data_IF_857320101524
#
_entry.id   IF_857320101524
#
_cell.length_a   1.000
_cell.length_b   1.000
_cell.length_c   1.000
_cell.angle_alpha   90.00
_cell.angle_beta   90.00
_cell.angle_gamma   90.00
#
_symmetry.space_group_name_H-M   'P 1'
#
loop_
_entity.id
_entity.type
_entity.pdbx_description
1 polymer ?
#
# COMPACT_ATOMS: atom_id res chain seq x y z
N UNK A 1 105.42 43.02 42.58
CA UNK A 1 104.80 44.16 40.98
C UNK A 1 104.72 43.35 40.26
N UNK A 2 103.53 43.25 39.51
CA UNK A 2 103.07 42.99 38.41
C UNK A 2 101.60 42.59 38.70
N UNK A 3 101.03 43.79 37.74
CA UNK A 3 99.37 43.44 37.40
C UNK A 3 99.08 42.58 36.87
N UNK A 4 97.84 41.97 36.90
CA UNK A 4 96.98 41.03 36.40
C UNK A 4 96.05 41.78 35.98
N UNK A 5 95.81 41.44 34.72
CA UNK A 5 94.77 42.29 33.76
C UNK A 5 93.83 41.13 33.95
N UNK A 6 92.13 41.23 34.59
CA UNK A 6 91.20 40.31 33.76
C UNK A 6 90.41 40.65 32.91
N UNK A 7 90.38 39.63 31.84
CA UNK A 7 89.54 39.63 30.90
C UNK A 7 88.10 39.54 31.21
N UNK A 8 87.05 40.39 31.00
CA UNK A 8 86.07 39.69 30.69
C UNK A 8 85.29 39.13 29.35
N UNK A 9 84.84 37.81 29.37
CA UNK A 9 84.14 37.33 28.44
C UNK A 9 83.02 38.00 28.73
N UNK A 10 82.55 37.97 27.18
CA UNK A 10 81.03 38.52 26.75
C UNK A 10 80.17 37.66 25.74
N UNK A 11 79.67 36.78 27.25
CA UNK A 11 78.72 35.63 26.64
C UNK A 11 77.31 36.54 25.96
N UNK A 12 77.45 36.34 24.34
CA UNK A 12 76.66 36.49 23.32
C UNK A 12 75.62 35.59 23.73
N UNK A 13 74.18 35.91 24.17
CA UNK A 13 72.91 34.96 24.48
C UNK A 13 71.94 34.71 22.81
N UNK A 14 72.48 34.01 22.00
CA UNK A 14 72.12 33.73 20.98
C UNK A 14 70.45 32.89 21.34
N UNK A 15 69.49 34.01 21.20
CA UNK A 15 68.34 33.47 21.26
C UNK A 15 67.95 32.63 19.66
N UNK A 16 68.13 31.41 19.83
CA UNK A 16 67.37 30.42 18.61
C UNK A 16 66.01 30.70 18.80
N UNK A 17 65.24 31.54 17.50
CA UNK A 17 64.18 31.47 17.38
C UNK A 17 63.99 30.74 16.49
N UNK A 18 63.16 29.76 17.66
CA UNK A 18 62.25 28.35 16.80
C UNK A 18 60.82 28.63 15.87
N UNK A 19 61.59 28.63 14.07
CA UNK A 19 60.36 29.11 13.21
C UNK A 19 59.55 27.91 13.09
N UNK A 20 58.95 27.93 14.32
CA UNK A 20 57.28 27.30 14.14
C UNK A 20 56.95 27.09 12.75
N UNK A 21 57.32 26.48 11.72
CA UNK A 21 56.64 26.12 10.61
C UNK A 21 55.10 25.89 10.47
N UNK A 22 54.39 26.85 10.07
CA UNK A 22 52.77 26.16 10.26
C UNK A 22 52.35 25.52 9.11
N UNK A 23 52.57 23.82 9.50
CA UNK A 23 51.89 23.06 7.99
C UNK A 23 50.75 23.17 7.88
N UNK A 24 50.49 23.63 6.84
CA UNK A 24 48.94 23.49 6.14
C UNK A 24 48.12 22.41 6.38
N UNK A 25 46.82 22.15 7.42
CA UNK A 25 45.96 21.12 7.73
C UNK A 25 45.35 20.69 6.41
N UNK A 26 46.11 19.80 5.68
CA UNK A 26 45.44 19.45 4.35
C UNK A 26 44.34 18.31 4.89
N UNK A 27 44.83 17.42 5.99
CA UNK A 27 43.85 16.24 6.36
C UNK A 27 42.90 17.01 6.68
N UNK A 28 42.62 17.85 7.37
CA UNK A 28 41.18 18.51 8.03
C UNK A 28 40.82 19.38 7.07
N UNK A 29 41.46 20.32 5.46
CA UNK A 29 40.71 20.57 4.91
C UNK A 29 39.95 19.48 4.12
N UNK A 30 40.48 18.02 3.48
CA UNK A 30 39.86 17.12 3.03
C UNK A 30 38.81 16.99 3.73
N UNK A 31 38.65 16.67 5.02
CA UNK A 31 38.06 16.01 5.91
C UNK A 31 36.52 17.21 5.52
N UNK A 32 36.50 18.45 5.80
CA UNK A 32 35.96 19.19 5.71
C UNK A 32 35.13 18.91 3.99
N UNK A 33 35.86 18.62 3.25
CA UNK A 33 35.39 18.93 1.93
C UNK A 33 34.71 17.64 1.69
N UNK A 34 34.85 16.50 2.54
CA UNK A 34 34.12 15.26 2.33
C UNK A 34 32.73 15.37 2.97
N UNK A 35 32.35 16.03 4.20
CA UNK A 35 31.86 16.47 4.72
C UNK A 35 30.48 17.26 4.46
N UNK A 36 31.14 18.09 3.45
CA UNK A 36 30.03 19.51 2.74
C UNK A 36 29.99 19.00 1.22
N UNK A 37 30.46 17.54 0.30
CA UNK A 37 30.26 17.18 -0.58
C UNK A 37 29.05 16.28 -0.11
N UNK A 38 28.95 15.61 0.78
CA UNK A 38 28.24 14.54 1.73
C UNK A 38 26.94 14.88 1.89
N UNK A 39 26.60 15.96 2.39
CA UNK A 39 26.10 17.54 2.94
C UNK A 39 25.08 17.72 1.82
N UNK A 40 25.91 18.17 1.08
CA UNK A 40 25.59 18.66 -0.67
C UNK A 40 24.42 17.66 -1.15
N UNK A 41 25.18 16.30 -1.45
CA UNK A 41 24.29 15.06 -1.85
C UNK A 41 23.52 14.76 -1.22
N UNK A 42 23.29 14.98 0.15
CA UNK A 42 22.26 14.28 0.97
C UNK A 42 20.78 15.50 0.64
N UNK A 43 21.75 16.84 0.77
CA UNK A 43 20.37 17.72 0.41
C UNK A 43 19.89 17.86 -1.05
N UNK A 44 20.55 17.83 -1.47
CA UNK A 44 20.24 17.55 -3.04
C UNK A 44 19.24 16.31 -3.71
N UNK A 45 19.37 15.41 -2.95
CA UNK A 45 18.53 14.17 -3.19
C UNK A 45 17.63 14.52 -2.48
N UNK A 46 17.47 15.31 -0.98
CA UNK A 46 16.36 15.37 -0.34
C UNK A 46 15.35 16.31 -1.13
N UNK A 47 15.75 17.46 -1.56
CA UNK A 47 14.92 18.20 -2.57
C UNK A 47 14.88 17.79 -3.59
N UNK A 48 15.20 17.00 -4.36
CA UNK A 48 14.89 15.99 -5.63
C UNK A 48 13.66 15.22 -5.51
N UNK A 49 13.71 14.33 -4.01
CA UNK A 49 12.76 13.24 -4.13
C UNK A 49 11.58 14.10 -3.35
N UNK A 50 11.45 15.16 -2.84
CA UNK A 50 10.34 16.00 -2.05
C UNK A 50 9.70 16.89 -3.76
N UNK A 51 10.61 17.24 -4.42
CA UNK A 51 9.87 18.10 -6.08
C UNK A 51 8.95 16.75 -6.37
N UNK A 52 9.65 15.17 -6.36
CA UNK A 52 9.01 13.78 -7.25
C UNK A 52 7.73 13.78 -6.51
N UNK A 53 7.67 13.68 -5.19
CA UNK A 53 6.80 13.39 -4.48
C UNK A 53 5.96 14.71 -4.34
N UNK A 54 6.05 15.71 -4.29
CA UNK A 54 4.96 17.15 -5.08
C UNK A 54 4.37 17.14 -6.36
N UNK A 55 4.78 16.74 -7.00
CA UNK A 55 4.36 16.48 -8.41
C UNK A 55 3.41 15.35 -8.47
N UNK A 56 3.98 13.99 -7.94
CA UNK A 56 2.75 13.11 -7.65
C UNK A 56 1.76 13.20 -6.86
N UNK A 57 1.45 13.74 -5.67
CA UNK A 57 0.37 14.22 -4.82
C UNK A 57 -0.17 15.72 -6.23
N UNK A 58 0.32 16.38 -6.80
CA UNK A 58 -0.63 17.14 -7.52
C UNK A 58 -1.15 16.33 -8.84
N UNK A 59 -0.39 15.37 -9.28
CA UNK A 59 -0.97 14.56 -10.14
C UNK A 59 -2.56 14.07 -9.74
N UNK A 60 -2.10 13.36 -8.40
CA UNK A 60 -3.31 12.76 -7.71
C UNK A 60 -4.34 13.92 -7.34
N UNK A 61 -4.64 14.61 -7.74
CA UNK A 61 -5.27 15.88 -6.63
C UNK A 61 -6.64 15.93 -7.29
N UNK A 62 -6.76 15.55 -8.82
CA UNK A 62 -7.85 15.72 -9.09
C UNK A 62 -8.74 14.14 -9.20
N UNK A 63 -8.18 12.89 -7.97
CA UNK A 63 -8.88 11.69 -7.80
C UNK A 63 -9.05 11.64 -6.18
N UNK A 64 -8.64 12.71 -5.48
CA UNK A 64 -9.21 12.99 -3.90
C UNK A 64 -10.48 13.22 -3.87
N UNK A 65 -11.16 12.27 -3.34
CA UNK A 65 -12.72 12.68 -3.09
C UNK A 65 -13.79 13.46 -2.15
N UNK A 66 -14.21 14.11 -2.48
CA UNK A 66 -14.83 15.85 -1.80
C UNK A 66 -16.28 15.62 -1.98
N UNK A 67 -16.89 16.60 -1.22
CA UNK A 67 -18.40 16.78 -0.89
C UNK A 67 -18.85 17.34 -2.82
N UNK A 68 -18.32 18.08 -3.78
CA UNK A 68 -18.65 18.15 -4.96
C UNK A 68 -18.40 17.06 -6.09
N UNK A 69 -17.00 16.10 -5.75
CA UNK A 69 -16.49 15.12 -6.53
C UNK A 69 -16.54 13.72 -5.78
N UNK A 70 -17.87 12.98 -5.51
CA UNK A 70 -17.80 11.90 -4.45
C UNK A 70 -17.54 10.92 -5.38
N UNK A 71 -17.58 10.63 -6.57
CA UNK A 71 -16.91 9.34 -7.38
C UNK A 71 -15.66 10.11 -8.40
N UNK A 72 -14.70 10.37 -7.66
CA UNK A 72 -13.36 10.64 -8.93
C UNK A 72 -12.87 9.73 -9.84
N UNK A 73 -13.43 8.59 -9.38
CA UNK A 73 -12.97 7.30 -10.30
C UNK A 73 -13.82 7.28 -11.77
N UNK A 74 -14.55 7.85 -11.85
CA UNK A 74 -15.32 7.93 -13.31
C UNK A 74 -14.93 8.49 -13.82
N UNK A 75 -13.57 9.80 -13.86
CA UNK A 75 -12.83 10.77 -14.87
C UNK A 75 -11.03 9.53 -15.02
N UNK A 76 -11.24 8.02 -14.42
CA UNK A 76 -10.26 7.27 -14.92
C UNK A 76 -10.89 6.16 -15.82
N UNK A 77 -10.37 6.14 -17.01
CA UNK A 77 -10.25 5.44 -18.40
C UNK A 77 -10.19 4.35 -18.04
N UNK A 78 -11.64 3.32 -18.56
CA UNK A 78 -11.27 2.08 -18.01
C UNK A 78 -12.14 1.27 -16.96
N UNK A 79 -12.38 2.61 -16.21
CA UNK A 79 -13.21 2.24 -14.58
C UNK A 79 -14.78 1.77 -15.18
N UNK A 80 -15.15 0.69 -14.89
CA UNK A 80 -15.99 0.26 -14.82
C UNK A 80 -17.25 0.18 -13.26
N UNK A 81 -18.18 0.21 -13.28
CA UNK A 81 -19.35 0.79 -12.39
C UNK A 81 -20.28 -0.03 -11.81
N UNK A 82 -20.60 -0.82 -10.96
CA UNK A 82 -22.47 -1.70 -10.69
C UNK A 82 -22.82 -1.17 -9.67
N UNK A 83 -23.95 -1.61 -9.55
CA UNK A 83 -24.99 -1.09 -8.34
C UNK A 83 -25.23 -2.52 -7.34
N UNK A 84 -24.66 -2.60 -5.90
CA UNK A 84 -24.92 -3.39 -5.17
C UNK A 84 -25.62 -3.60 -3.87
N UNK A 85 -26.31 -4.44 -3.38
CA UNK A 85 -27.06 -4.40 -2.09
C UNK A 85 -25.98 -4.32 -1.18
N UNK A 86 -26.48 -3.58 -0.14
CA UNK A 86 -25.29 -3.86 0.81
C UNK A 86 -25.87 -4.52 2.26
N UNK A 87 -25.13 -5.45 2.68
CA UNK A 87 -24.88 -6.26 4.07
C UNK A 87 -25.59 -7.58 3.41
N UNK A 88 -25.38 -8.00 2.54
CA UNK A 88 -26.22 -9.22 1.59
C UNK A 88 -24.90 -10.33 2.34
N UNK A 89 -24.75 -11.29 4.01
CA UNK A 89 -24.22 -12.03 3.88
C UNK A 89 -24.38 -13.89 3.45
N UNK A 90 -23.82 -14.46 3.55
CA UNK A 90 -23.73 -16.01 3.22
C UNK A 90 -23.20 -16.90 4.27
N UNK A 91 -23.20 -17.45 4.46
CA UNK A 91 -22.29 -18.62 5.64
C UNK A 91 -21.15 -18.95 4.43
N UNK A 92 -20.08 -19.43 5.19
CA UNK A 92 -18.57 -20.19 4.58
C UNK A 92 -19.33 -21.65 4.13
N UNK A 93 -20.23 -21.92 4.10
CA UNK A 93 -20.80 -23.19 3.34
C UNK A 93 -21.15 -22.52 1.94
N UNK A 94 -21.72 -21.41 1.50
CA UNK A 94 -22.41 -20.87 0.28
C UNK A 94 -21.41 -20.48 -0.43
N UNK A 95 -21.78 -20.47 -1.43
CA UNK A 95 -20.97 -19.68 -2.82
C UNK A 95 -21.66 -19.06 -3.77
N UNK A 96 -20.72 -17.78 -3.99
CA UNK A 96 -22.14 -16.90 -5.14
C UNK A 96 -21.09 -17.02 -6.47
N UNK A 97 -22.35 -16.90 -7.31
CA UNK A 97 -22.18 -16.88 -8.84
C UNK A 97 -22.51 -15.41 -9.13
N UNK A 98 -20.99 -14.57 -8.90
CA UNK A 98 -20.68 -13.79 -9.28
C UNK A 98 -20.64 -13.38 -10.82
N UNK A 99 -21.14 -12.68 -11.80
CA UNK A 99 -21.61 -12.34 -13.30
C UNK A 99 -19.85 -11.76 -13.41
N UNK A 100 -19.10 -10.68 -12.55
CA UNK A 100 -18.13 -10.37 -12.51
C UNK A 100 -16.55 -11.22 -12.14
N UNK A 101 -15.66 -11.20 -12.92
CA UNK A 101 -14.91 -12.19 -12.46
C UNK A 101 -12.96 -11.19 -11.99
N UNK A 102 -12.69 -10.34 -11.29
CA UNK A 102 -12.84 -11.01 -10.06
C UNK A 102 -14.30 -9.86 -9.83
N UNK A 103 -14.58 -10.63 -8.78
CA UNK A 103 -15.99 -9.76 -8.22
C UNK A 103 -16.31 -8.47 -7.49
N UNK A 104 -17.04 -7.76 -7.64
CA UNK A 104 -16.57 -5.83 -7.19
C UNK A 104 -17.63 -5.48 -6.62
N UNK A 105 -18.81 -6.44 -5.91
CA UNK A 105 -19.72 -5.87 -4.45
C UNK A 105 -20.61 -7.05 -4.72
N UNK A 106 -21.71 -7.12 -4.57
CA UNK A 106 -22.95 -8.36 -4.36
C UNK A 106 -22.95 -8.80 -2.57
N UNK A 107 -23.29 -10.54 -3.03
CA UNK A 107 -23.52 -10.59 -1.48
C UNK A 107 -22.43 -11.68 -1.32
N UNK A 108 -21.65 -11.57 -0.01
CA UNK A 108 -20.81 -11.90 0.16
C UNK A 108 -20.43 -12.72 1.27
N UNK A 109 -19.38 -13.14 1.89
CA UNK A 109 -19.25 -14.03 3.33
C UNK A 109 -19.56 -12.94 4.89
N UNK A 110 -19.92 -13.20 5.55
CA UNK A 110 -20.05 -12.66 7.18
C UNK A 110 -19.06 -12.35 7.55
N UNK A 111 -17.95 -12.89 7.19
CA UNK A 111 -16.33 -12.53 7.72
C UNK A 111 -15.81 -11.86 6.62
N UNK A 112 -15.00 -10.76 6.84
CA UNK A 112 -13.99 -10.59 5.65
C UNK A 112 -12.66 -10.57 6.01
N UNK A 113 -11.85 -10.35 4.81
CA UNK A 113 -10.56 -10.98 4.39
C UNK A 113 -9.60 -9.51 5.37
N UNK A 114 -9.25 -9.91 6.06
CA UNK A 114 -7.78 -8.88 6.50
C UNK A 114 -7.59 -7.84 5.14
N UNK A 115 -7.66 -6.32 6.06
CA UNK A 115 -7.44 -5.26 4.91
C UNK A 115 -6.61 -3.96 5.21
N UNK A 116 -5.46 -4.34 6.11
CA UNK A 116 -4.57 -3.89 6.78
C UNK A 116 -3.20 -3.38 5.76
N UNK A 117 -3.41 -3.16 4.49
CA UNK A 117 -1.98 -3.51 4.06
C UNK A 117 -1.67 -4.96 3.67
N UNK A 118 -2.57 -6.13 3.13
CA UNK A 118 -2.32 -7.07 3.45
C UNK A 118 -2.25 -7.95 2.05
N UNK A 119 -0.71 -8.38 2.04
CA UNK A 119 -0.50 -9.06 0.80
C UNK A 119 -0.48 -10.18 1.07
N UNK A 120 -1.21 -10.95 0.62
CA UNK A 120 -2.07 -12.47 0.71
C UNK A 120 -0.86 -13.42 -0.16
N UNK A 121 0.13 -14.23 0.27
CA UNK A 121 1.03 -14.91 -0.88
C UNK A 121 0.28 -16.10 -1.30
N UNK A 122 -0.97 -16.53 -1.35
CA UNK A 122 -2.37 -17.43 -1.59
C UNK A 122 -2.95 -16.54 -1.96
N UNK A 123 -4.06 -17.85 -3.17
CA UNK A 123 -5.36 -17.16 -3.69
C UNK A 123 -6.49 -17.39 -2.55
N UNK A 124 -7.24 -16.13 -2.31
CA UNK A 124 -7.68 -16.14 -1.41
C UNK A 124 -9.48 -16.47 -1.94
N UNK A 125 -10.41 -16.60 -0.95
CA UNK A 125 -11.45 -16.94 -1.49
C UNK A 125 -12.41 -15.09 -1.42
N UNK A 126 -12.90 -15.03 -2.40
CA UNK A 126 -13.34 -14.11 -2.87
C UNK A 126 -14.61 -13.36 -2.19
N UNK A 127 -15.68 -14.16 -1.37
CA UNK A 127 -16.73 -14.09 -1.00
C UNK A 127 -16.08 -13.46 0.53
N UNK A 128 -14.97 -13.07 0.83
CA UNK A 128 -14.50 -12.34 2.05
C UNK A 128 -13.61 -11.14 1.21
N UNK A 129 -13.00 -11.31 0.35
CA UNK A 129 -12.58 -10.14 -0.23
C UNK A 129 -13.78 -9.02 -0.51
N UNK A 130 -14.69 -9.48 -1.01
CA UNK A 130 -15.54 -8.89 -1.45
C UNK A 130 -16.71 -8.03 -0.34
N UNK A 131 -16.54 -8.71 1.00
CA UNK A 131 -16.58 -8.01 2.15
C UNK A 131 -15.83 -6.81 2.64
N UNK A 132 -14.33 -7.27 2.80
CA UNK A 132 -13.32 -6.14 2.88
C UNK A 132 -13.74 -5.05 2.21
N UNK A 133 -14.70 -5.09 0.77
CA UNK A 133 -14.86 -3.90 0.15
C UNK A 133 -15.80 -3.27 0.62
N UNK A 134 -16.95 -3.46 1.28
CA UNK A 134 -18.08 -2.91 2.01
C UNK A 134 -17.44 -2.51 2.49
N UNK A 135 -16.44 -2.51 3.44
CA UNK A 135 -15.72 -1.85 4.62
C UNK A 135 -14.46 -0.38 4.08
N UNK A 136 -14.75 -0.15 2.89
CA UNK A 136 -14.07 0.42 2.01
C UNK A 136 -12.51 -0.55 1.64
N UNK A 137 -12.42 -0.81 1.08
CA UNK A 137 -11.00 -1.41 0.92
C UNK A 137 -10.98 -1.28 -0.50
N UNK A 138 -9.74 -1.10 -1.10
CA UNK A 138 -9.15 -1.70 -2.66
C UNK A 138 -8.46 -2.79 -2.10
N UNK A 139 -9.12 -3.64 -3.14
CA UNK A 139 -8.59 -5.45 -3.72
C UNK A 139 -7.71 -5.37 -4.93
N UNK A 140 -6.33 -5.79 -4.62
CA UNK A 140 -5.55 -6.10 -5.88
C UNK A 140 -5.54 -7.52 -6.52
N UNK A 141 -6.32 -8.12 -7.29
CA UNK A 141 -6.26 -8.99 -8.49
C UNK A 141 -5.34 -9.21 -8.71
N UNK A 142 -4.39 -9.95 -8.99
CA UNK A 142 -3.10 -10.42 -9.96
C UNK A 142 -3.30 -11.77 -10.35
N UNK A 143 -2.94 -11.67 -11.85
CA UNK A 143 -2.85 -13.26 -12.67
C UNK A 143 -1.08 -14.16 -11.99
N UNK A 144 -1.16 -14.80 -11.22
CA UNK A 144 0.40 -14.91 -10.97
C UNK A 144 0.95 -16.00 -12.12
N UNK A 145 0.13 -16.28 -13.35
CA UNK A 145 1.04 -16.90 -14.97
C UNK A 145 2.06 -15.74 -16.09
N UNK A 146 1.27 -14.21 -15.11
CA UNK A 146 1.27 -13.24 -15.94
C UNK A 146 2.20 -12.40 -15.33
N UNK A 147 1.97 -12.36 -13.65
CA UNK A 147 2.53 -10.49 -12.49
C UNK A 147 3.57 -11.63 -11.87
N UNK A 148 5.12 -10.97 -12.15
CA UNK A 148 5.55 -11.63 -11.10
C UNK A 148 6.95 -10.92 -11.35
N UNK A 149 8.48 -11.28 -10.34
CA UNK A 149 9.41 -10.63 -10.54
C UNK A 149 9.07 -8.67 -10.06
N UNK A 150 9.54 -7.75 -10.40
CA UNK A 150 9.73 -6.14 -10.47
C UNK A 150 8.12 -5.41 -10.37
N UNK A 151 7.54 -6.04 -11.65
CA UNK A 151 5.94 -5.86 -11.26
C UNK A 151 5.17 -6.16 -10.65
N UNK A 152 5.12 -7.59 -10.05
CA UNK A 152 4.66 -7.87 -8.87
C UNK A 152 5.30 -7.10 -7.21
N UNK A 153 6.10 -6.36 -7.29
CA UNK A 153 7.03 -5.69 -6.76
C UNK A 153 6.59 -4.55 -6.55
N UNK A 154 6.19 -4.12 -7.97
CA UNK A 154 5.89 -2.42 -7.75
C UNK A 154 3.79 -2.89 -7.02
N UNK A 155 3.44 -3.65 -7.33
CA UNK A 155 1.68 -3.89 -6.66
C UNK A 155 2.08 -3.68 -5.63
N UNK A 156 2.95 -4.90 -4.69
CA UNK A 156 3.13 -5.28 -3.31
C UNK A 156 3.43 -3.61 -2.96
N UNK A 157 4.62 -3.18 -3.26
CA UNK A 157 4.63 -1.57 -2.76
C UNK A 157 3.69 -0.33 -2.39
N UNK A 158 2.24 -0.86 -3.59
CA UNK A 158 0.87 -0.20 -3.21
C UNK A 158 0.12 -0.32 -1.96
N UNK A 159 0.32 -2.02 -1.41
CA UNK A 159 -0.46 -2.12 -0.77
C UNK A 159 0.47 -2.79 0.74
N UNK A 160 1.69 -2.96 1.17
CA UNK A 160 1.94 -3.34 2.07
C UNK A 160 1.76 -2.15 3.17
N UNK A 161 1.42 -2.28 4.32
CA UNK A 161 1.49 -1.90 5.24
C UNK A 161 0.45 -0.76 5.22
N UNK A 162 -0.33 -0.52 3.69
CA UNK A 162 -1.02 0.90 3.73
C UNK A 162 -2.84 0.31 3.78
N UNK A 163 -3.60 1.25 5.18
CA UNK A 163 -4.34 0.67 5.82
C UNK A 163 -5.64 0.34 4.82
N UNK A 164 -6.72 -0.31 4.51
CA UNK A 164 -7.95 -0.78 3.70
C UNK A 164 -7.46 -0.56 1.91
N UNK A 165 -6.04 -1.61 2.04
CA UNK A 165 -5.92 -2.03 1.39
C UNK A 165 -5.50 -3.91 1.41
N UNK A 166 -5.60 -4.53 0.32
CA UNK A 166 -5.21 -6.17 0.47
C UNK A 166 -4.97 -6.58 -1.03
N UNK A 167 -4.07 -7.38 -1.58
CA UNK A 167 -3.60 -8.15 -2.83
C UNK A 167 -3.39 -9.60 -2.84
N UNK A 168 -3.66 -10.25 -3.42
CA UNK A 168 -3.56 -11.83 -3.49
C UNK A 168 -3.05 -12.16 -4.63
N UNK A 169 -3.04 -13.23 -5.25
CA UNK A 169 -3.32 -13.71 -7.13
C UNK A 169 -4.61 -13.98 -6.55
N UNK A 170 -4.61 -14.13 -7.95
CA UNK A 170 -6.38 -14.76 -8.97
C UNK A 170 -6.01 -15.50 -9.36
N UNK A 171 -6.18 -17.06 -9.76
CA UNK A 171 -5.53 -17.88 -10.69
C UNK A 171 -6.69 -17.90 -11.84
N UNK A 172 -6.46 -17.68 -13.11
CA UNK A 172 -7.41 -17.35 -14.30
C UNK A 172 -7.46 -16.31 -14.68
N UNK A 173 -7.23 -15.03 -13.88
CA UNK A 173 -7.87 -13.64 -14.04
C UNK A 173 -7.15 -13.08 -15.54
N UNK A 174 -8.34 -12.78 -16.06
CA UNK A 174 -7.73 -12.42 -17.90
C UNK A 174 -7.60 -11.18 -18.51
N UNK A 175 -7.28 -10.72 -17.22
CA UNK A 175 -5.61 -9.67 -17.68
C UNK A 175 -4.51 -9.67 -16.23
N UNK A 176 -3.84 -9.27 -16.75
CA UNK A 176 -2.40 -9.04 -15.90
C UNK A 176 -2.95 -8.67 -14.30
N UNK A 177 -3.97 -8.08 -14.03
CA UNK A 177 -4.18 -6.62 -13.00
C UNK A 177 -5.48 -6.75 -13.13
N UNK A 178 -6.69 -6.44 -11.71
CA UNK A 178 -7.87 -6.04 -11.85
C UNK A 178 -7.52 -5.53 -10.13
N UNK A 179 -7.88 -4.34 -10.66
CA UNK A 179 -8.34 -3.34 -8.84
C UNK A 179 -9.88 -3.32 -8.69
N UNK A 180 -10.11 -3.61 -7.46
CA UNK A 180 -11.91 -3.64 -7.18
C UNK A 180 -11.63 -2.92 -6.05
N UNK A 181 -12.94 -2.42 -6.07
CA UNK A 181 -13.38 -1.32 -4.72
C UNK A 181 -14.69 -1.98 -4.86
N UNK A 182 -16.06 -1.49 -3.86
CA UNK A 182 -17.38 -1.72 -3.86
C UNK A 182 -18.05 -1.00 -4.87
N UNK A 183 -18.59 -1.53 -5.76
CA UNK A 183 -19.39 -1.09 -6.71
C UNK A 183 -18.30 -0.74 -8.02
N UNK A 184 -16.90 -0.86 -7.71
CA UNK A 184 -15.81 -0.24 -9.31
C UNK A 184 -14.62 -1.14 -9.48
N UNK A 185 -14.59 -1.56 -10.54
CA UNK A 185 -12.97 -2.60 -10.95
C UNK A 185 -12.56 -1.63 -12.15
N UNK A 186 -11.40 -1.79 -12.25
CA UNK A 186 -10.56 -1.76 -13.22
C UNK A 186 -9.63 -2.35 -13.48
N UNK A 187 -9.31 -2.78 -14.78
CA UNK A 187 -8.36 -3.83 -15.15
C UNK A 187 -7.57 -3.27 -16.31
N UNK A 188 -6.04 -4.01 -16.05
CA UNK A 188 -4.67 -3.02 -16.56
C UNK A 188 -3.95 -4.17 -16.86
N UNK A 189 -3.08 -3.86 -17.56
CA UNK A 189 -1.81 -5.29 -18.44
C UNK A 189 -0.37 -4.26 -17.57
N UNK A 190 -0.50 -3.37 -16.95
CA UNK A 190 0.71 -2.77 -16.53
C UNK A 190 0.90 -2.38 -15.32
N UNK A 191 1.64 -3.03 -14.11
CA UNK A 191 2.01 -2.24 -12.81
C UNK A 191 2.06 -1.00 -12.48
N UNK A 192 3.13 -0.39 -13.24
CA UNK A 192 3.41 1.15 -13.37
C UNK A 192 2.35 2.15 -13.64
N UNK A 193 1.57 1.73 -14.56
CA UNK A 193 0.39 2.54 -15.09
C UNK A 193 -0.36 3.39 -13.97
N UNK A 194 -0.09 4.96 -14.04
CA UNK A 194 -0.30 5.75 -13.08
C UNK A 194 -2.16 5.72 -12.72
N UNK A 195 -2.71 4.89 -13.43
CA UNK A 195 -4.56 4.36 -12.97
C UNK A 195 -4.64 3.77 -12.05
N UNK A 196 -3.45 2.88 -11.67
CA UNK A 196 -3.21 2.05 -10.15
C UNK A 196 -3.11 2.71 -8.67
N UNK A 197 -2.35 4.23 -8.74
CA UNK A 197 -2.55 5.05 -8.39
C UNK A 197 -3.77 6.07 -7.79
N UNK A 198 -4.10 6.57 -8.96
CA UNK A 198 -5.60 6.98 -9.16
C UNK A 198 -6.58 6.63 -8.61
N UNK A 199 -6.76 5.22 -9.20
CA UNK A 199 -8.22 4.12 -8.73
C UNK A 199 -7.66 4.22 -7.05
N UNK A 200 -6.41 3.98 -5.94
CA UNK A 200 -6.50 3.61 -4.67
C UNK A 200 -6.94 5.16 -4.32
N UNK A 201 -6.28 6.25 -5.00
CA UNK A 201 -6.93 7.59 -4.12
C UNK A 201 -8.53 8.04 -4.06
N UNK A 202 -8.88 7.62 -5.79
CA UNK A 202 -10.02 7.73 -5.70
C UNK A 202 -10.81 6.97 -4.93
N UNK A 203 -10.85 5.38 -4.02
CA UNK A 203 -12.00 4.79 -4.37
C UNK A 203 -11.44 3.99 -2.34
N UNK A 204 -10.12 4.06 -2.32
CA UNK A 204 -9.44 3.89 -0.83
C UNK A 204 -10.20 4.65 0.48
N UNK A 205 -11.86 3.65 0.58
CA UNK A 205 -12.13 4.65 1.67
C UNK A 205 -12.80 6.18 1.60
N UNK A 206 -13.13 6.12 0.67
CA UNK A 206 -14.07 6.83 -0.09
C UNK A 206 -15.18 6.62 0.40
N UNK A 207 -15.81 7.46 1.63
CA UNK A 207 -17.02 7.29 2.12
C UNK A 207 -18.20 7.26 1.68
N UNK A 208 -18.47 7.92 0.44
CA UNK A 208 -19.46 8.07 -0.70
C UNK A 208 -19.72 6.86 -1.48
N UNK A 209 -18.59 6.36 -1.51
CA UNK A 209 -18.69 4.74 -2.40
C UNK A 209 -18.46 3.57 -2.04
N UNK A 210 -19.03 3.24 -0.65
CA UNK A 210 -19.27 2.08 0.27
C UNK A 210 -20.16 2.18 1.35
N UNK A 211 -20.70 1.04 1.63
CA UNK A 211 -21.64 1.11 2.64
C UNK A 211 -21.43 1.21 3.89
N UNK A 212 -20.85 0.21 4.44
CA UNK A 212 -19.79 0.28 5.84
C UNK A 212 -18.91 1.42 5.89
N UNK A 213 -19.45 3.04 6.13
CA UNK A 213 -18.49 3.74 6.68
C UNK A 213 -17.96 4.06 8.26
N UNK A 214 -16.47 3.57 8.06
CA UNK A 214 -15.79 3.57 9.37
C UNK A 214 -15.83 1.98 9.65
N UNK A 215 -16.27 0.93 9.10
CA UNK A 215 -15.68 -0.76 9.44
C UNK A 215 -14.40 -0.75 9.75
N UNK A 216 -13.82 -2.00 10.57
CA UNK A 216 -12.82 -2.11 10.59
C UNK A 216 -12.28 -3.23 9.66
N UNK A 217 -11.21 -2.99 9.18
CA UNK A 217 -10.00 -4.00 8.09
C UNK A 217 -8.71 -4.68 9.00
N UNK A 218 -9.23 -4.96 10.43
CA UNK A 218 -8.26 -5.80 10.95
C UNK A 218 -8.60 -7.09 10.76
N UNK A 219 -8.20 -8.28 11.53
CA UNK A 219 -8.24 -9.53 11.46
C UNK A 219 -9.16 -9.75 12.37
N UNK A 220 -10.40 -10.80 11.98
CA UNK A 220 -11.50 -10.68 13.00
C UNK A 220 -11.36 -12.22 13.80
N UNK A 221 -11.60 -11.73 15.33
CA UNK A 221 -11.26 -12.99 16.27
C UNK A 221 -11.96 -13.75 15.87
N UNK A 222 -11.60 -15.38 16.72
CA UNK A 222 -11.90 -16.31 16.96
C UNK A 222 -11.83 -17.05 15.82
N UNK A 223 -11.32 -16.94 15.37
CA UNK A 223 -11.14 -18.36 14.09
C UNK A 223 -11.77 -18.10 12.68
N UNK A 224 -12.56 -17.18 12.40
CA UNK A 224 -13.47 -17.20 11.59
C UNK A 224 -12.89 -16.58 10.50
N UNK A 225 -12.00 -16.01 10.00
CA UNK A 225 -11.33 -15.41 9.38
C UNK A 225 -9.26 -15.52 9.85
N UNK A 226 -8.14 -15.67 9.14
CA UNK A 226 -7.28 -16.19 9.63
C UNK A 226 -6.37 -15.56 8.01
N UNK A 227 -5.38 -14.44 8.70
CA UNK A 227 -4.46 -14.23 7.65
C UNK A 227 -3.37 -14.82 7.29
N UNK A 228 -2.50 -15.60 8.45
CA UNK A 228 -1.76 -16.78 8.24
C UNK A 228 -2.56 -17.99 6.97
N UNK A 229 -3.21 -18.18 7.17
CA UNK A 229 -4.56 -19.73 6.51
C UNK A 229 -5.74 -19.15 5.91
N UNK A 230 -5.78 -18.13 5.07
CA UNK A 230 -6.93 -17.85 4.78
C UNK A 230 -7.75 -18.93 4.27
N UNK A 231 -8.94 -18.86 4.31
CA UNK A 231 -10.35 -19.59 3.40
C UNK A 231 -9.73 -19.53 1.96
N UNK A 232 -9.32 -20.97 1.17
CA UNK A 232 -9.28 -20.96 0.09
C UNK A 232 -9.86 -20.04 -1.58
N UNK A 233 -9.05 -19.76 -2.24
CA UNK A 233 -10.01 -19.58 -3.76
C UNK A 233 -10.20 -20.71 -4.09
N UNK A 234 -11.84 -20.46 -4.75
CA UNK A 234 -11.88 -20.82 -6.14
C UNK A 234 -12.83 -20.14 -6.66
N UNK A 235 -12.93 -21.10 -8.02
CA UNK A 235 -13.73 -20.00 -9.15
C UNK A 235 -15.07 -20.21 -8.95
N UNK A 236 -15.01 -18.72 -9.87
CA UNK A 236 -17.08 -18.52 -9.65
C UNK A 236 -17.66 -19.76 -9.81
N UNK A 237 -18.21 -20.31 -9.41
CA UNK A 237 -19.37 -21.62 -9.87
C UNK A 237 -20.17 -20.65 -10.65
N UNK A 238 -20.73 -22.10 -11.56
CA UNK A 238 -21.63 -21.97 -12.48
C UNK A 238 -22.99 -22.46 -11.33
N UNK A 239 -24.37 -21.40 -11.85
CA UNK A 239 -25.38 -21.26 -10.93
C UNK A 239 -25.63 -22.68 -10.45
N UNK A 240 -24.62 -23.79 -10.73
CA UNK A 240 -25.49 -25.20 -10.46
C UNK A 240 -24.59 -25.44 -9.19
N UNK A 241 -25.17 -26.51 -8.19
CA UNK A 241 -24.07 -26.24 -7.23
C UNK A 241 -23.09 -27.43 -7.58
N UNK A 242 -22.38 -27.14 -6.90
CA UNK A 242 -20.59 -27.24 -7.27
C UNK A 242 -20.37 -27.89 -5.84
N UNK A 243 -20.04 -29.59 -5.61
CA UNK A 243 -19.66 -30.07 -4.92
C UNK A 243 -20.54 -30.13 -3.45
N UNK A 244 -21.68 -30.12 -3.42
CA UNK A 244 -22.77 -30.03 -2.02
C UNK A 244 -22.73 -28.70 -1.46
N UNK A 245 -22.24 -27.70 -1.66
CA UNK A 245 -21.93 -26.48 -1.78
C UNK A 245 -23.34 -25.73 -2.37
N UNK A 246 -24.18 -24.65 -1.62
CA UNK A 246 -25.32 -24.17 -2.25
C UNK A 246 -24.73 -23.05 -2.67
N UNK A 247 -25.24 -22.76 -4.04
CA UNK A 247 -24.94 -21.55 -4.71
C UNK A 247 -25.93 -20.72 -5.14
N UNK A 248 -25.43 -19.45 -4.70
CA UNK A 248 -26.35 -18.17 -4.76
C UNK A 248 -26.02 -17.07 -6.09
N UNK A 249 -27.21 -16.70 -6.25
CA UNK A 249 -26.60 -15.39 -6.98
C UNK A 249 -26.35 -14.37 -6.61
N UNK A 250 -26.09 -13.47 -7.34
CA UNK A 250 -25.03 -12.54 -7.06
C UNK A 250 -25.26 -11.59 -5.99
N UNK A 251 -27.22 -11.30 -6.00
CA UNK A 251 -28.00 -10.58 -5.43
C UNK A 251 -28.00 -11.51 -3.31
N UNK A 252 -27.81 -12.68 -3.98
CA UNK A 252 -28.14 -12.99 -2.69
C UNK A 252 -29.64 -14.31 -3.02
N UNK A 253 -29.99 -13.91 -3.52
CA UNK A 253 -31.35 -14.31 -3.64
C UNK A 253 -32.01 -14.82 -2.12
N UNK A 254 -33.14 -16.03 -1.74
CA UNK A 254 -33.75 -16.07 -0.67
C UNK A 254 -32.53 -16.91 0.12
N UNK A 255 -31.57 -17.18 -0.04
CA UNK A 255 -30.80 -17.84 0.89
C UNK A 255 -29.29 -16.87 1.77
N UNK A 256 -29.31 -15.29 1.30
CA UNK A 256 -28.61 -14.82 2.19
C UNK A 256 -29.48 -13.99 3.33
N UNK A 257 -28.32 -13.57 4.01
CA UNK A 257 -28.98 -12.99 5.69
C UNK A 257 -28.69 -11.19 5.49
N UNK A 258 -29.87 -10.69 5.69
CA UNK A 258 -29.49 -8.45 5.92
C UNK A 258 -28.10 -9.09 7.17
N UNK A 259 -27.13 -8.20 7.24
CA UNK A 259 -26.30 -8.18 8.58
C UNK A 259 -27.69 -7.26 9.08
N UNK A 260 -27.82 -7.64 10.28
CA UNK A 260 -28.24 -7.31 11.53
C UNK A 260 -27.28 -6.96 12.50
N UNK A 261 -27.83 -4.96 12.96
CA UNK A 261 -26.61 -4.40 13.69
C UNK A 261 -25.95 -5.10 15.01
N UNK A 262 -26.16 -6.45 15.03
CA UNK A 262 -25.32 -7.21 16.40
C UNK A 262 -24.21 -6.78 16.19
N UNK A 263 -23.16 -6.93 14.84
CA UNK A 263 -21.89 -7.07 14.77
C UNK A 263 -21.46 -5.90 14.92
N UNK A 264 -21.70 -4.59 15.33
CA UNK A 264 -21.43 -3.08 15.46
C UNK A 264 -21.14 -2.55 16.74
N UNK A 265 -20.99 -3.85 17.78
CA UNK A 265 -21.06 -4.00 19.31
C UNK A 265 -19.07 -3.94 19.53
N UNK A 266 -18.31 -3.20 19.44
CA UNK A 266 -17.02 -3.45 20.07
C UNK A 266 -17.36 -4.15 21.79
N UNK A 267 -16.95 -5.43 21.66
CA UNK A 267 -16.42 -5.66 23.32
C UNK A 267 -15.75 -5.23 23.69
N UNK A 268 -16.03 -4.01 24.80
CA UNK A 268 -15.26 -3.97 25.71
C UNK A 268 -14.14 -4.87 26.45
#
# INVERSE_FOLDING_TARGET
MASGKTSKANRKNGRNSVVVQKSTPWGLIAGVLVVVLFAGAVFGYAVLRGNENSAAQEALAPFVPSDTNRDPSQQIPGVVTGTYAAGLHVNPDQRIAYQSSPPYGGAHDGYWATCTGTVYPVAVRQENLVHSMEHGAVWIAYNPDQVSGAALDTLRAKVDGQPYTAMSPYPGLDQPISLQSWGHQLKLSDANDPRVDQFITALRRNQYQYPEVGASCQEIGGGQFSTASPPAFQPTPSAAAVNGLTVLPEDGGPGATQATDEMTTPQR
#
